data_IF_539510799484
#
_entry.id   IF_539510799484
#
_cell.length_a   1.000
_cell.length_b   1.000
_cell.length_c   1.000
_cell.angle_alpha   90.00
_cell.angle_beta   90.00
_cell.angle_gamma   90.00
#
_symmetry.space_group_name_H-M   'P 1'
#
loop_
_entity.id
_entity.type
_entity.pdbx_description
1 polymer ?
#
# COMPACT_ATOMS: atom_id res chain seq x y z
N UNK A 1 15.71 33.04 -4.02
CA UNK A 1 15.79 33.13 -5.19
C UNK A 1 16.78 32.55 -6.39
N UNK A 2 17.88 33.53 -5.92
CA UNK A 2 19.15 32.95 -7.23
C UNK A 2 20.00 32.12 -7.36
N UNK A 3 19.72 30.78 -6.16
CA UNK A 3 20.11 30.06 -6.35
C UNK A 3 19.78 28.93 -6.75
N UNK A 4 17.97 28.68 -6.57
CA UNK A 4 17.15 27.98 -7.11
C UNK A 4 15.87 27.73 -8.49
N UNK A 5 15.07 27.03 -8.68
CA UNK A 5 14.94 26.91 -9.99
C UNK A 5 13.55 27.53 -9.50
N UNK A 6 12.72 27.95 -8.61
CA UNK A 6 11.47 28.51 -7.89
C UNK A 6 12.18 30.27 -7.30
N UNK A 7 11.41 31.54 -7.60
CA UNK A 7 11.88 32.41 -7.19
C UNK A 7 11.32 32.94 -5.92
N UNK A 8 10.01 33.08 -5.21
CA UNK A 8 9.33 33.10 -4.07
C UNK A 8 8.95 31.77 -3.62
N UNK A 9 9.25 31.87 -2.14
CA UNK A 9 9.20 30.71 -1.71
C UNK A 9 8.29 31.34 -0.04
N UNK A 10 7.22 30.35 0.43
CA UNK A 10 6.60 30.59 2.02
C UNK A 10 7.88 30.47 2.71
N UNK A 11 8.31 31.91 3.60
CA UNK A 11 9.12 31.00 4.73
C UNK A 11 8.67 30.36 5.60
N UNK A 12 7.17 30.49 5.96
CA UNK A 12 6.00 29.57 6.80
C UNK A 12 6.24 28.15 6.06
N UNK A 13 6.77 27.93 5.36
CA UNK A 13 7.32 26.06 5.00
C UNK A 13 7.94 25.73 5.43
N UNK A 14 9.47 26.75 5.64
CA UNK A 14 10.51 26.41 6.35
C UNK A 14 10.73 26.32 7.73
N UNK A 15 9.66 27.13 8.31
CA UNK A 15 9.03 27.14 9.75
C UNK A 15 8.87 26.09 9.98
N UNK A 16 7.78 25.59 9.25
CA UNK A 16 7.27 24.14 9.69
C UNK A 16 8.25 22.95 10.01
N UNK A 17 9.10 23.11 8.48
CA UNK A 17 9.67 21.97 8.81
C UNK A 17 10.79 22.20 9.51
N UNK A 18 11.19 23.08 10.26
CA UNK A 18 12.04 23.76 11.16
C UNK A 18 11.90 23.15 12.53
N UNK A 19 10.83 23.23 12.83
CA UNK A 19 9.46 22.98 13.86
C UNK A 19 9.44 21.47 14.11
N UNK A 20 8.77 20.82 13.42
CA UNK A 20 9.08 19.11 12.98
C UNK A 20 10.27 18.65 12.96
N UNK A 21 11.98 19.25 12.41
CA UNK A 21 12.92 18.76 13.24
C UNK A 21 13.06 18.88 14.46
N UNK A 22 12.55 20.26 15.21
CA UNK A 22 12.49 20.03 15.99
C UNK A 22 12.17 19.29 17.43
N UNK A 23 11.28 18.90 17.34
CA UNK A 23 9.97 17.75 17.68
C UNK A 23 10.79 16.43 17.32
N UNK A 24 10.72 16.20 16.31
CA UNK A 24 11.19 14.76 15.80
C UNK A 24 12.46 14.65 14.82
N UNK A 25 13.76 14.77 15.72
CA UNK A 25 14.92 14.87 15.02
C UNK A 25 15.18 14.13 13.91
N UNK A 26 15.68 14.73 12.88
CA UNK A 26 16.09 13.24 11.70
C UNK A 26 17.42 12.51 11.81
N UNK A 27 17.16 11.51 13.20
CA UNK A 27 17.50 10.68 13.85
C UNK A 27 17.04 9.13 13.87
N UNK A 28 17.98 8.46 14.40
CA UNK A 28 17.09 6.99 14.54
C UNK A 28 16.24 7.17 16.05
N UNK A 29 16.41 7.93 16.87
CA UNK A 29 16.12 7.68 17.99
C UNK A 29 14.90 9.48 17.67
N UNK A 30 14.74 9.77 16.97
CA UNK A 30 13.43 10.60 16.83
C UNK A 30 12.61 10.10 15.32
N UNK A 31 13.01 11.17 14.31
CA UNK A 31 12.15 10.49 13.46
C UNK A 31 12.49 8.85 12.84
N UNK A 32 13.36 8.39 12.55
CA UNK A 32 13.78 7.22 12.52
C UNK A 32 12.68 6.12 13.33
N UNK A 33 12.27 6.52 14.62
CA UNK A 33 11.07 5.50 15.61
C UNK A 33 9.66 5.66 14.57
N UNK A 34 9.36 6.92 14.09
CA UNK A 34 7.87 6.65 12.96
C UNK A 34 8.29 5.98 11.95
N UNK A 35 9.31 6.56 10.89
CA UNK A 35 9.33 5.24 10.16
C UNK A 35 10.02 3.91 10.48
N UNK A 36 10.44 3.33 11.27
CA UNK A 36 11.16 1.51 11.90
C UNK A 36 9.20 1.38 12.09
N UNK A 37 7.96 2.29 12.88
CA UNK A 37 6.75 1.69 12.82
C UNK A 37 5.99 1.06 11.44
N UNK A 38 6.25 2.42 10.75
CA UNK A 38 5.63 1.99 9.00
C UNK A 38 6.45 0.90 8.56
N UNK A 39 7.59 0.49 8.25
CA UNK A 39 8.71 -0.36 7.81
C UNK A 39 8.09 -1.86 8.61
N UNK A 40 8.17 -2.00 9.79
CA UNK A 40 7.81 -3.17 10.74
C UNK A 40 6.02 -3.76 10.49
N UNK A 41 5.31 -2.60 10.31
CA UNK A 41 3.92 -2.85 10.00
C UNK A 41 4.04 -3.44 8.36
N UNK A 42 4.59 -3.12 7.70
CA UNK A 42 5.03 -3.21 6.19
C UNK A 42 4.96 -5.18 6.07
N UNK A 43 6.50 -5.29 6.73
CA UNK A 43 6.99 -6.44 6.43
C UNK A 43 6.45 -7.78 7.70
N UNK A 44 5.58 -7.68 8.46
CA UNK A 44 4.54 -7.91 9.19
C UNK A 44 3.30 -8.20 8.85
N UNK A 45 2.53 -7.77 8.04
CA UNK A 45 1.75 -7.49 6.87
C UNK A 45 1.83 -8.43 5.16
N UNK A 46 3.17 -8.52 5.13
CA UNK A 46 3.75 -9.06 4.06
C UNK A 46 3.59 -10.48 4.40
N UNK A 47 3.98 -10.74 5.45
CA UNK A 47 3.96 -12.20 6.19
C UNK A 47 2.53 -12.50 6.09
N UNK A 48 1.68 -12.14 7.12
CA UNK A 48 0.25 -12.57 6.66
C UNK A 48 -0.12 -12.41 5.13
N UNK A 49 0.28 -11.65 4.38
CA UNK A 49 -0.07 -11.81 2.99
C UNK A 49 0.09 -13.12 1.82
N UNK A 50 1.20 -13.59 2.72
CA UNK A 50 1.80 -14.88 1.79
C UNK A 50 1.43 -15.96 3.25
N UNK A 51 0.75 -16.55 3.69
CA UNK A 51 0.02 -17.33 4.20
C UNK A 51 -1.74 -16.90 4.45
N UNK A 52 -2.33 -15.73 3.38
CA UNK A 52 -3.87 -15.78 2.97
C UNK A 52 -3.87 -16.64 1.51
N UNK A 53 -4.84 -17.25 1.50
CA UNK A 53 -5.83 -18.40 0.26
C UNK A 53 -6.55 -16.90 -0.61
N UNK A 54 -6.70 -15.86 0.48
CA UNK A 54 -7.74 -14.94 -0.38
C UNK A 54 -6.74 -13.33 -1.31
N UNK A 55 -5.99 -13.45 -0.91
CA UNK A 55 -4.93 -12.05 -1.41
C UNK A 55 -3.11 -12.77 -1.43
N UNK A 56 -2.89 -12.31 -2.16
CA UNK A 56 -1.23 -12.72 -2.68
C UNK A 56 -0.87 -11.08 -2.79
N UNK A 57 0.66 -11.51 -1.96
CA UNK A 57 1.67 -10.53 -1.75
C UNK A 57 2.34 -10.10 -3.45
N UNK A 58 2.17 -8.85 -3.69
CA UNK A 58 2.83 -8.47 -5.03
C UNK A 58 4.77 -8.90 -5.53
N UNK A 59 4.92 -8.06 -3.73
CA UNK A 59 6.30 -8.37 -3.90
C UNK A 59 6.89 -8.08 -2.57
N UNK A 60 7.77 -8.30 -1.85
CA UNK A 60 8.43 -8.19 -0.90
C UNK A 60 8.67 -6.45 -0.82
N UNK A 61 8.14 -5.74 0.59
CA UNK A 61 8.41 -4.28 0.65
C UNK A 61 9.71 -3.79 0.66
N UNK A 62 9.93 -3.18 0.07
CA UNK A 62 11.37 -2.54 0.81
C UNK A 62 10.65 -1.17 1.96
N UNK A 63 10.08 -1.02 1.94
CA UNK A 63 9.46 0.25 2.25
C UNK A 63 8.26 0.16 3.40
N UNK A 64 7.40 1.47 3.32
CA UNK A 64 5.89 1.12 4.11
C UNK A 64 4.86 0.95 3.12
N UNK A 65 5.44 0.82 1.84
CA UNK A 65 4.24 0.75 1.06
C UNK A 65 4.23 -1.70 0.53
N UNK A 66 2.90 -1.80 0.73
CA UNK A 66 2.47 -3.13 0.35
C UNK A 66 2.18 -3.04 -0.30
N UNK A 67 1.89 -3.77 -1.59
CA UNK A 67 1.35 -3.83 -2.56
C UNK A 67 0.65 -5.18 -2.94
N UNK A 68 -0.69 -5.56 -2.95
CA UNK A 68 -1.04 -7.22 -3.24
C UNK A 68 -1.98 -6.97 -4.09
N UNK A 69 -2.97 -8.59 -4.45
CA UNK A 69 -4.18 -8.61 -5.16
C UNK A 69 -4.58 -9.66 -5.17
N UNK A 70 -6.13 -10.03 -5.03
CA UNK A 70 -6.77 -10.49 -4.81
C UNK A 70 -6.58 -12.23 -5.49
N UNK A 71 -6.76 -13.15 -5.11
CA UNK A 71 -6.55 -14.41 -5.85
C UNK A 71 -7.84 -15.72 -6.57
N UNK A 72 -7.70 -15.07 -7.60
CA UNK A 72 -8.78 -15.03 -8.39
C UNK A 72 -8.64 -16.63 -9.38
N UNK A 73 -9.99 -17.33 -9.32
CA UNK A 73 -10.21 -18.86 -10.17
C UNK A 73 -8.81 -18.63 -11.30
N UNK A 74 -9.24 -17.99 -12.20
CA UNK A 74 -8.63 -18.05 -13.46
C UNK A 74 -7.62 -17.26 -13.80
N UNK A 75 -6.87 -16.36 -12.65
CA UNK A 75 -5.66 -15.47 -12.42
C UNK A 75 -5.31 -14.64 -13.81
N UNK A 76 -6.57 -14.15 -14.37
CA UNK A 76 -6.12 -13.27 -15.49
C UNK A 76 -5.96 -11.95 -15.18
N UNK A 77 -5.40 -11.14 -16.15
CA UNK A 77 -5.05 -9.70 -16.15
C UNK A 77 -6.78 -8.79 -15.23
N UNK A 78 -7.66 -9.38 -16.16
CA UNK A 78 -8.86 -9.00 -16.55
C UNK A 78 -10.11 -9.56 -15.14
N UNK A 79 -9.38 -10.67 -14.19
CA UNK A 79 -10.21 -10.60 -13.38
C UNK A 79 -9.86 -10.21 -11.96
N UNK A 80 -7.93 -9.95 -12.23
CA UNK A 80 -7.19 -9.58 -11.34
C UNK A 80 -8.07 -8.10 -10.83
N UNK A 81 -7.83 -7.30 -12.15
CA UNK A 81 -8.48 -6.14 -12.32
C UNK A 81 -9.88 -5.48 -11.67
N UNK A 82 -10.72 -6.17 -12.31
CA UNK A 82 -11.82 -6.02 -12.03
C UNK A 82 -12.30 -6.39 -10.29
N UNK A 83 -11.62 -7.78 -9.48
CA UNK A 83 -11.74 -7.63 -8.35
C UNK A 83 -10.93 -7.28 -7.52
N UNK A 84 -9.71 -6.22 -7.66
CA UNK A 84 -8.90 -4.98 -7.33
C UNK A 84 -10.30 -3.70 -7.03
N UNK A 85 -10.73 -3.84 -8.16
CA UNK A 85 -11.58 -2.54 -8.65
C UNK A 85 -12.91 -3.12 -7.41
N UNK A 86 -13.39 -4.04 -7.51
CA UNK A 86 -14.80 -4.03 -6.52
C UNK A 86 -14.08 -3.60 -5.15
N UNK A 87 -13.33 -4.78 -4.67
CA UNK A 87 -12.35 -4.47 -2.95
C UNK A 87 -12.72 -3.02 -2.98
N UNK A 88 -11.80 -2.41 -3.83
CA UNK A 88 -11.43 -0.69 -3.31
C UNK A 88 -12.87 0.00 -2.99
N UNK A 89 -13.89 -0.18 -3.93
CA UNK A 89 -14.81 0.21 -4.11
C UNK A 89 -16.16 -0.28 -2.60
N UNK A 90 -15.96 -1.38 -2.66
CA UNK A 90 -16.95 -1.99 -1.36
C UNK A 90 -16.18 -1.53 0.33
N UNK A 91 -15.13 -1.90 0.10
CA UNK A 91 -14.36 -0.99 1.45
C UNK A 91 -14.66 -0.16 1.90
N UNK A 92 -14.01 1.02 0.46
CA UNK A 92 -15.09 2.73 0.56
C UNK A 92 -16.41 2.68 1.09
N UNK A 93 -17.28 2.01 0.10
CA UNK A 93 -18.85 2.03 0.25
C UNK A 93 -19.28 1.76 2.20
N UNK A 94 -18.85 0.46 2.39
CA UNK A 94 -18.99 0.16 4.15
C UNK A 94 -18.80 1.39 4.89
N UNK A 95 -20.11 1.89 5.19
CA UNK A 95 -20.35 3.04 6.32
C UNK A 95 -19.93 2.75 7.61
N UNK A 96 -19.54 1.24 8.07
CA UNK A 96 -20.00 0.83 9.22
C UNK A 96 -18.46 0.75 9.73
N UNK A 97 -17.82 0.01 8.60
CA UNK A 97 -16.23 -0.53 8.24
C UNK A 97 -15.26 0.00 7.15
N UNK A 98 -14.92 1.44 7.38
CA UNK A 98 -14.69 1.81 5.84
C UNK A 98 -13.10 1.63 5.40
N UNK A 99 -12.41 0.99 4.63
CA UNK A 99 -11.01 0.66 4.13
C UNK A 99 -10.96 1.75 3.23
N UNK A 100 -9.84 2.69 3.07
CA UNK A 100 -9.56 3.30 2.20
C UNK A 100 -8.08 2.76 1.51
N UNK A 101 -8.43 2.43 0.16
CA UNK A 101 -6.95 1.50 -0.44
C UNK A 101 -6.76 2.74 -1.69
N UNK A 102 -5.26 2.60 -1.92
CA UNK A 102 -4.86 2.86 -3.35
C UNK A 102 -4.72 1.85 -4.08
N UNK A 103 -4.65 2.32 -5.06
CA UNK A 103 -4.27 1.13 -6.65
C UNK A 103 -2.79 1.89 -7.58
N UNK A 104 -2.54 0.28 -8.03
CA UNK A 104 -1.52 0.59 -8.81
C UNK A 104 -2.14 0.08 -10.28
N UNK A 105 -1.49 0.39 -10.85
CA UNK A 105 -1.70 -0.69 -12.54
C UNK A 105 -0.47 -0.74 -12.77
N UNK A 106 -0.17 -2.35 -13.09
CA UNK A 106 0.60 -3.47 -13.07
C UNK A 106 0.78 -3.78 -14.93
N UNK A 107 1.76 -3.18 -15.50
CA UNK A 107 1.79 -3.89 -16.82
C UNK A 107 1.85 -5.13 -17.00
N UNK A 108 1.46 -5.90 -17.69
CA UNK A 108 1.04 -7.35 -18.36
C UNK A 108 2.98 -7.98 -17.75
N UNK A 109 3.88 -7.86 -18.37
CA UNK A 109 5.18 -8.52 -18.61
C UNK A 109 5.77 -7.65 -16.75
N UNK A 110 5.70 -6.91 -16.19
CA UNK A 110 5.90 -6.33 -15.27
C UNK A 110 5.25 -7.31 -13.98
N UNK A 111 4.30 -7.62 -14.36
CA UNK A 111 3.49 -8.39 -13.25
C UNK A 111 3.65 -10.29 -14.00
N UNK A 112 3.49 -11.01 -14.62
CA UNK A 112 4.29 -12.09 -15.61
C UNK A 112 5.53 -12.74 -14.81
N UNK A 113 7.02 -11.61 -14.76
CA UNK A 113 8.00 -11.54 -14.02
C UNK A 113 7.94 -12.10 -12.69
N UNK A 114 7.12 -11.39 -11.88
CA UNK A 114 6.81 -11.89 -10.39
C UNK A 114 6.04 -12.78 -10.31
N UNK A 115 4.94 -12.89 -10.69
CA UNK A 115 3.71 -13.63 -10.33
C UNK A 115 3.82 -14.93 -11.98
N UNK A 116 4.79 -15.96 -12.10
CA UNK A 116 4.13 -16.94 -13.57
C UNK A 116 2.84 -18.02 -13.61
N UNK A 117 2.41 -17.89 -14.32
CA UNK A 117 1.41 -18.41 -14.48
C UNK A 117 -0.63 -17.62 -14.39
N UNK A 118 0.04 -16.42 -14.22
CA UNK A 118 -1.48 -15.31 -14.39
C UNK A 118 -1.36 -15.35 -15.76
N UNK A 119 -2.38 -15.07 -16.79
CA UNK A 119 -2.84 -15.39 -18.02
C UNK A 119 -3.07 -13.76 -18.17
N UNK A 120 -2.30 -13.35 -19.27
CA UNK A 120 -2.24 -12.19 -19.91
C UNK A 120 -3.28 -11.60 -20.84
N UNK A 121 -4.98 -11.68 -20.54
CA UNK A 121 -5.70 -11.40 -21.18
C UNK A 121 -6.44 -9.72 -21.52
N UNK A 122 -5.43 -9.29 -20.81
CA UNK A 122 -4.97 -7.43 -21.13
C UNK A 122 -3.43 -7.30 -21.21
N UNK A 123 -3.11 -6.15 -21.41
CA UNK A 123 -2.07 -4.95 -20.96
C UNK A 123 -1.63 -4.87 -19.61
N UNK A 124 -2.14 -5.34 -18.48
CA UNK A 124 -2.23 -5.31 -17.52
C UNK A 124 -3.21 -4.91 -16.27
N UNK A 125 -3.33 -5.04 -14.96
CA UNK A 125 -4.05 -5.16 -13.97
C UNK A 125 -3.66 -4.11 -12.98
N UNK A 126 -5.06 -3.53 -12.65
CA UNK A 126 -5.08 -2.43 -11.12
C UNK A 126 -4.84 -4.03 -10.46
N UNK A 127 -4.15 -3.45 -9.20
CA UNK A 127 -3.53 -3.99 -7.71
C UNK A 127 -4.02 -3.12 -6.87
N UNK A 128 -3.99 -3.55 -5.34
CA UNK A 128 -4.18 -2.82 -4.34
C UNK A 128 -2.90 -2.80 -4.35
N UNK A 129 -2.82 -1.31 -3.32
CA UNK A 129 -1.59 -0.44 -2.22
C UNK A 129 -2.39 -0.43 -1.28
N UNK A 130 -1.73 -0.38 -0.35
CA UNK A 130 -1.62 0.36 1.10
C UNK A 130 -0.22 1.05 1.58
N UNK A 131 -0.24 2.00 2.41
CA UNK A 131 0.86 2.77 2.39
C UNK A 131 0.82 3.00 4.23
N UNK A 132 1.50 2.50 4.53
CA UNK A 132 1.78 2.59 6.27
C UNK A 132 2.38 3.59 6.98
N UNK A 133 1.68 4.93 6.84
CA UNK A 133 3.20 6.08 7.10
C UNK A 133 2.78 6.54 8.97
N UNK A 134 1.69 5.88 9.04
CA UNK A 134 1.48 6.19 10.70
C UNK A 134 1.89 4.84 11.67
N UNK A 135 2.51 5.02 12.73
CA UNK A 135 2.71 4.37 13.58
C UNK A 135 1.75 2.85 14.17
N UNK A 136 0.75 3.46 14.15
CA UNK A 136 -0.67 2.69 14.78
C UNK A 136 -0.90 1.63 13.50
N UNK A 137 -0.13 1.43 12.20
CA UNK A 137 -0.76 0.58 11.53
C UNK A 137 0.30 -0.65 12.09
N UNK A 138 0.76 -0.66 12.93
CA UNK A 138 1.71 -1.88 13.21
C UNK A 138 0.98 -2.87 14.36
N UNK A 139 0.01 -2.01 15.06
CA UNK A 139 -1.29 -2.89 15.64
C UNK A 139 -2.33 -3.06 14.63
N UNK A 140 -2.35 -2.06 13.97
CA UNK A 140 -3.81 -2.21 13.33
C UNK A 140 -4.12 -3.00 11.87
N UNK A 141 -3.02 -3.50 11.20
CA UNK A 141 -2.73 -4.29 10.19
C UNK A 141 -3.37 -5.58 10.52
N UNK A 142 -3.27 -6.51 11.48
CA UNK A 142 -4.35 -7.72 11.24
C UNK A 142 -5.85 -7.64 11.15
N UNK A 143 -6.54 -6.26 11.82
CA UNK A 143 -7.46 -6.16 11.50
C UNK A 143 -7.39 -5.72 10.18
N UNK A 144 -7.01 -4.98 9.47
CA UNK A 144 -7.11 -4.22 8.16
C UNK A 144 -6.77 -5.55 7.34
N UNK A 145 -5.94 -6.87 7.80
CA UNK A 145 -5.72 -7.68 7.08
C UNK A 145 -7.09 -8.46 6.63
N UNK A 146 -7.76 -9.01 8.16
CA UNK A 146 -8.63 -9.50 8.24
C UNK A 146 -10.30 -9.19 7.47
N UNK A 147 -10.28 -7.83 7.07
CA UNK A 147 -11.19 -6.71 6.54
C UNK A 147 -10.95 -7.14 5.20
N UNK A 148 -9.66 -6.99 4.74
CA UNK A 148 -9.55 -6.95 2.59
C UNK A 148 -9.53 -8.94 2.95
N UNK A 149 -9.35 -9.58 3.26
CA UNK A 149 -9.78 -10.88 2.98
C UNK A 149 -11.24 -11.27 2.85
N UNK A 150 -12.30 -11.05 3.97
CA UNK A 150 -13.47 -10.93 3.72
C UNK A 150 -14.04 -10.10 2.50
N UNK A 151 -13.46 -9.05 2.08
CA UNK A 151 -13.71 -8.55 0.96
C UNK A 151 -13.36 -9.19 -0.47
N UNK A 152 -12.38 -9.72 -0.48
CA UNK A 152 -11.57 -10.74 -2.13
C UNK A 152 -12.55 -11.90 -2.05
N UNK A 153 -13.24 -12.83 -0.74
CA UNK A 153 -13.91 -13.92 -0.81
C UNK A 153 -15.40 -13.17 -1.47
N UNK A 154 -15.64 -12.06 -1.15
CA UNK A 154 -17.31 -12.13 -1.73
C UNK A 154 -17.05 -11.53 -3.15
N UNK A 155 -15.62 -11.39 -3.82
CA UNK A 155 -15.63 -11.00 -5.24
C UNK A 155 -15.04 -11.94 -6.01
#
# INVERSE_FOLDING_TARGET
GEISLECSRAGAAAAALWLTFRLLPPTPAGLGQVLAAGRRAALAWAELLRSSASLALYQPPELDIVCYFPVTGERSMSSIDAASARIMRAGMADAARPVFLSTLRVPEAAFARRHRGAVADQDGARILRSVLMKPEHEAHVPELHARLELLARQS
#
